data_IF_787759659186
#
_entry.id   IF_787759659186
#
_cell.length_a   1.000
_cell.length_b   1.000
_cell.length_c   1.000
_cell.angle_alpha   90.00
_cell.angle_beta   90.00
_cell.angle_gamma   90.00
#
_symmetry.space_group_name_H-M   'P 1'
#
loop_
_entity.id
_entity.type
_entity.pdbx_description
1 polymer ?
#
# COMPACT_ATOMS: atom_id res chain seq x y z
N UNK A 1 -4.14 12.70 -31.30
CA UNK A 1 -5.53 13.26 -30.90
C UNK A 1 -5.39 13.50 -29.31
N UNK A 2 -5.11 14.77 -29.11
CA UNK A 2 -5.31 15.10 -27.31
C UNK A 2 -7.00 15.12 -27.04
N UNK A 3 -6.95 14.18 -25.82
CA UNK A 3 -8.18 13.73 -25.51
C UNK A 3 -8.40 15.28 -25.15
N UNK A 4 -9.56 16.26 -25.48
CA UNK A 4 -10.18 17.79 -25.07
C UNK A 4 -11.00 17.11 -23.70
N UNK A 5 -10.39 17.83 -22.59
CA UNK A 5 -10.92 17.68 -20.99
C UNK A 5 -12.55 18.61 -20.99
N UNK A 6 -13.54 17.92 -20.87
CA UNK A 6 -14.64 19.45 -20.48
C UNK A 6 -14.69 19.38 -19.42
N UNK A 7 -14.17 20.47 -18.71
CA UNK A 7 -14.40 21.29 -17.42
C UNK A 7 -16.23 21.61 -17.12
N UNK A 8 -16.84 20.64 -16.05
CA UNK A 8 -17.80 21.38 -15.35
C UNK A 8 -17.76 21.90 -13.94
N UNK A 9 -18.73 23.12 -13.66
CA UNK A 9 -19.22 23.34 -12.69
C UNK A 9 -19.81 22.48 -11.60
N UNK A 10 -19.78 22.40 -10.58
CA UNK A 10 -20.28 21.79 -9.78
C UNK A 10 -21.22 21.51 -9.70
N UNK A 11 -22.13 22.44 -9.50
CA UNK A 11 -23.64 22.18 -9.84
C UNK A 11 -24.39 21.49 -11.06
N UNK A 12 -23.74 21.73 -12.31
CA UNK A 12 -23.84 20.86 -13.30
C UNK A 12 -22.80 19.23 -13.57
N UNK A 13 -22.26 19.21 -12.28
CA UNK A 13 -21.89 17.44 -11.91
C UNK A 13 -23.18 16.87 -11.40
N UNK A 14 -23.62 18.04 -10.37
CA UNK A 14 -24.71 17.56 -9.38
C UNK A 14 -25.78 17.54 -10.51
N UNK A 15 -26.47 17.81 -11.13
CA UNK A 15 -27.54 17.73 -12.29
C UNK A 15 -27.32 16.66 -12.71
N UNK A 16 -26.03 16.66 -13.59
CA UNK A 16 -25.85 15.17 -14.53
C UNK A 16 -26.15 13.93 -13.58
N UNK A 17 -25.07 14.05 -12.38
CA UNK A 17 -25.89 12.69 -11.46
C UNK A 17 -27.41 13.07 -10.98
N UNK A 18 -28.00 13.49 -11.10
CA UNK A 18 -29.27 13.75 -10.86
C UNK A 18 -29.91 12.84 -11.76
N UNK A 19 -29.76 13.25 -12.84
CA UNK A 19 -30.15 12.82 -14.21
C UNK A 19 -29.49 11.07 -14.28
N UNK A 20 -28.40 10.90 -13.83
CA UNK A 20 -27.70 9.15 -13.93
C UNK A 20 -29.00 8.77 -13.11
N UNK A 21 -29.07 9.18 -11.75
CA UNK A 21 -29.91 8.57 -10.84
C UNK A 21 -30.86 7.74 -11.28
N UNK A 22 -31.72 9.03 -11.62
CA UNK A 22 -33.46 8.68 -12.20
C UNK A 22 -33.05 7.84 -13.35
N UNK A 23 -32.22 8.18 -14.50
CA UNK A 23 -31.74 6.68 -15.11
C UNK A 23 -31.88 5.22 -14.60
N UNK A 24 -30.74 5.30 -13.89
CA UNK A 24 -30.98 4.02 -13.24
C UNK A 24 -31.94 3.45 -12.33
N UNK A 25 -32.36 4.23 -11.64
CA UNK A 25 -34.00 4.55 -11.01
C UNK A 25 -34.81 3.25 -11.69
N UNK A 26 -35.39 4.17 -12.99
CA UNK A 26 -35.99 3.75 -13.66
C UNK A 26 -35.71 2.26 -14.37
N UNK A 27 -34.72 2.20 -14.46
CA UNK A 27 -34.11 0.60 -15.35
C UNK A 27 -34.17 -0.36 -13.95
N UNK A 28 -34.15 -0.06 -12.83
CA UNK A 28 -33.79 -0.98 -11.94
C UNK A 28 -35.56 -1.15 -10.92
N UNK A 29 -36.13 -0.15 -10.87
CA UNK A 29 -37.75 0.10 -10.61
C UNK A 29 -38.61 -0.06 -11.44
N UNK A 30 -38.63 0.41 -12.98
CA UNK A 30 -39.76 0.77 -14.15
C UNK A 30 -39.94 2.07 -13.83
N UNK A 31 -39.94 2.62 -12.69
CA UNK A 31 -41.10 3.70 -11.84
C UNK A 31 -39.67 4.99 -12.82
N UNK A 32 -40.24 5.70 -13.30
CA UNK A 32 -39.99 7.56 -13.00
C UNK A 32 -39.81 7.97 -11.96
N UNK A 33 -38.67 8.73 -11.82
CA UNK A 33 -38.40 9.46 -10.31
C UNK A 33 -38.13 11.06 -10.75
N UNK A 34 -38.95 11.81 -10.47
CA UNK A 34 -38.90 13.06 -10.36
C UNK A 34 -38.24 13.27 -9.58
N UNK A 35 -37.33 14.84 -9.43
CA UNK A 35 -36.65 15.62 -8.43
C UNK A 35 -37.25 15.73 -7.25
N UNK A 36 -38.03 15.66 -6.57
CA UNK A 36 -39.01 15.92 -5.40
C UNK A 36 -38.58 14.67 -4.96
N UNK A 37 -38.88 13.47 -5.18
CA UNK A 37 -39.02 11.64 -4.62
C UNK A 37 -37.35 11.00 -4.95
N UNK A 38 -36.87 12.01 -5.30
CA UNK A 38 -35.43 11.87 -5.54
C UNK A 38 -34.53 12.51 -4.27
N UNK A 39 -34.93 13.55 -4.05
CA UNK A 39 -34.40 14.29 -2.87
C UNK A 39 -35.12 13.84 -1.85
N UNK A 40 -36.15 13.39 -1.97
CA UNK A 40 -36.63 12.61 -0.61
C UNK A 40 -36.26 11.18 0.00
N UNK A 41 -36.00 10.56 -1.29
CA UNK A 41 -35.45 9.18 -0.71
C UNK A 41 -34.14 8.72 -1.20
N UNK A 42 -33.36 9.63 -1.72
CA UNK A 42 -31.81 9.67 -1.99
C UNK A 42 -31.27 9.09 -0.74
N UNK A 43 -30.46 7.98 -1.30
CA UNK A 43 -29.37 7.89 0.10
C UNK A 43 -28.26 6.56 -0.20
N UNK A 44 -27.13 6.98 0.82
CA UNK A 44 -25.93 5.94 0.46
C UNK A 44 -25.52 5.54 1.25
N UNK A 45 -24.68 4.14 0.99
CA UNK A 45 -24.07 3.33 1.89
C UNK A 45 -22.71 3.70 2.26
N UNK A 46 -22.14 3.81 3.21
CA UNK A 46 -20.46 4.20 3.25
C UNK A 46 -20.03 3.24 4.03
N UNK A 47 -18.99 2.53 2.96
CA UNK A 47 -18.01 1.63 3.80
C UNK A 47 -17.02 2.22 4.43
N UNK A 48 -16.67 1.65 5.81
CA UNK A 48 -15.45 2.12 6.39
C UNK A 48 -13.86 1.48 5.91
N UNK A 49 -12.92 1.86 6.36
CA UNK A 49 -11.46 1.26 6.25
C UNK A 49 -11.03 0.12 7.23
N UNK A 50 -10.02 0.26 6.95
CA UNK A 50 -9.67 -0.85 8.15
C UNK A 50 -9.51 -3.14 7.96
N UNK A 51 -8.68 -2.91 6.73
CA UNK A 51 -8.18 -3.58 5.77
C UNK A 51 -8.93 -4.93 5.94
N UNK A 52 -8.57 -6.12 5.69
CA UNK A 52 -9.80 -7.71 5.45
C UNK A 52 -10.71 -7.60 6.26
N UNK A 53 -10.32 -6.92 8.16
CA UNK A 53 -11.52 -7.42 8.66
C UNK A 53 -12.49 -6.57 8.49
N UNK A 54 -12.20 -5.34 7.69
CA UNK A 54 -13.40 -4.41 7.95
C UNK A 54 -13.92 -4.84 6.31
N UNK A 55 -13.30 -5.71 5.42
CA UNK A 55 -14.07 -6.37 4.04
C UNK A 55 -15.41 -6.90 4.48
N UNK A 56 -14.59 -7.93 5.70
CA UNK A 56 -15.16 -9.29 5.45
C UNK A 56 -16.21 -8.61 6.79
N UNK A 57 -16.69 -8.21 7.55
CA UNK A 57 -17.92 -7.18 8.30
C UNK A 57 -18.42 -6.58 7.36
N UNK A 58 -18.24 -5.78 6.42
CA UNK A 58 -18.68 -4.93 5.25
C UNK A 58 -19.24 -5.64 4.42
N UNK A 59 -18.72 -7.37 4.11
CA UNK A 59 -19.44 -8.27 2.99
C UNK A 59 -20.62 -8.70 3.94
N UNK A 60 -20.87 -9.01 4.97
CA UNK A 60 -21.83 -9.76 5.37
C UNK A 60 -22.78 -8.60 5.93
N UNK A 61 -22.39 -7.51 5.99
CA UNK A 61 -23.56 -5.96 5.85
C UNK A 61 -24.19 -6.43 4.65
N UNK A 62 -23.45 -6.10 3.40
CA UNK A 62 -23.80 -6.05 2.26
C UNK A 62 -24.95 -7.19 1.54
N UNK A 63 -24.43 -8.17 1.96
CA UNK A 63 -25.22 -9.39 1.96
C UNK A 63 -26.35 -9.18 2.78
N UNK A 64 -26.73 -9.10 3.96
CA UNK A 64 -27.71 -8.63 4.86
C UNK A 64 -28.66 -7.42 3.88
N UNK A 65 -28.29 -6.62 3.94
CA UNK A 65 -29.10 -5.33 2.90
C UNK A 65 -29.56 -5.85 1.60
N UNK A 66 -28.35 -6.44 0.66
CA UNK A 66 -29.41 -7.23 0.01
C UNK A 66 -30.40 -8.38 -0.11
N UNK A 67 -30.12 -9.44 0.90
CA UNK A 67 -31.71 -9.56 1.48
C UNK A 67 -32.72 -8.99 1.40
N UNK A 68 -32.83 -7.60 2.01
CA UNK A 68 -33.74 -7.12 2.44
C UNK A 68 -33.97 -5.92 0.99
N UNK A 69 -32.97 -5.90 -0.23
CA UNK A 69 -33.77 -5.00 -1.00
C UNK A 69 -33.10 -3.97 -1.03
N UNK A 70 -32.12 -3.41 0.70
CA UNK A 70 -31.89 -2.18 0.71
C UNK A 70 -30.41 -1.62 -0.37
N UNK A 71 -29.61 -3.15 -0.16
CA UNK A 71 -28.48 -2.43 -1.41
C UNK A 71 -29.13 -2.41 -2.53
N UNK A 72 -30.21 -2.97 -2.93
CA UNK A 72 -31.18 -2.54 -4.63
C UNK A 72 -31.11 -0.82 -4.33
N UNK A 73 -32.20 -0.43 -3.29
CA UNK A 73 -32.51 0.89 -3.02
C UNK A 73 -31.33 2.17 -3.28
N UNK A 74 -30.21 1.65 -2.56
CA UNK A 74 -29.12 3.03 -2.38
C UNK A 74 -28.26 3.43 -3.92
N UNK A 75 -28.36 4.65 -3.71
CA UNK A 75 -28.04 5.34 -4.69
C UNK A 75 -26.33 5.58 -5.34
N UNK A 76 -26.12 5.49 -3.97
CA UNK A 76 -24.48 5.37 -3.47
C UNK A 76 -23.69 4.13 -2.38
N UNK A 77 -22.83 3.88 -3.45
CA UNK A 77 -21.75 3.06 -2.39
C UNK A 77 -20.40 3.50 -2.17
N UNK A 78 -20.44 4.36 -0.84
CA UNK A 78 -18.85 5.17 -0.59
C UNK A 78 -18.06 4.22 -0.45
N UNK A 79 -16.95 4.26 -0.47
CA UNK A 79 -16.01 3.05 0.20
C UNK A 79 -14.47 3.80 0.38
N UNK A 80 -13.84 3.52 1.21
CA UNK A 80 -12.59 3.77 1.86
C UNK A 80 -11.39 2.86 2.05
N UNK A 81 -10.44 2.15 1.32
CA UNK A 81 -9.50 1.29 2.00
C UNK A 81 -10.25 -0.21 2.11
N UNK A 82 -10.25 -0.93 2.87
CA UNK A 82 -10.62 -2.09 3.08
C UNK A 82 -12.12 -2.83 2.87
N UNK A 83 -13.07 -1.10 2.94
CA UNK A 83 -14.37 -1.27 2.74
C UNK A 83 -14.08 -1.24 0.87
N UNK A 84 -13.19 -1.00 0.31
CA UNK A 84 -13.29 -0.88 -1.16
C UNK A 84 -12.89 -2.09 -1.57
N UNK A 85 -12.59 -3.12 -0.95
CA UNK A 85 -12.11 -4.14 -1.29
C UNK A 85 -14.01 -4.85 -1.50
N UNK A 86 -14.62 -4.84 -0.51
CA UNK A 86 -16.26 -5.31 -0.80
C UNK A 86 -16.80 -4.39 -1.98
N UNK A 87 -17.01 -2.74 -1.71
CA UNK A 87 -17.10 -2.20 -3.22
C UNK A 87 -16.59 -2.78 -4.51
N UNK A 88 -15.67 -3.16 -5.06
CA UNK A 88 -15.09 -3.18 -5.85
C UNK A 88 -15.64 -4.27 -6.63
N UNK A 89 -16.06 -5.36 -5.66
CA UNK A 89 -16.44 -6.41 -5.94
C UNK A 89 -17.85 -6.60 -6.36
N UNK A 90 -18.46 -5.45 -5.35
CA UNK A 90 -20.02 -5.59 -5.73
C UNK A 90 -19.80 -5.11 -7.04
N UNK A 91 -18.80 -3.84 -7.38
CA UNK A 91 -19.33 -2.93 -8.89
C UNK A 91 -18.65 -4.48 -10.14
N UNK A 92 -17.88 -5.06 -9.76
CA UNK A 92 -17.34 -6.34 -10.68
C UNK A 92 -18.48 -7.30 -11.10
N UNK A 93 -19.26 -7.69 -10.02
CA UNK A 93 -20.29 -8.54 -10.14
C UNK A 93 -21.47 -8.33 -10.24
N UNK A 94 -21.87 -6.89 -10.43
CA UNK A 94 -23.13 -6.16 -11.20
C UNK A 94 -22.60 -6.01 -12.49
N UNK A 95 -21.42 -5.80 -12.99
CA UNK A 95 -21.21 -5.33 -14.54
C UNK A 95 -21.05 -6.54 -15.35
N UNK A 96 -20.68 -7.52 -14.38
CA UNK A 96 -20.36 -8.98 -15.06
C UNK A 96 -22.11 -9.91 -15.48
N UNK A 97 -22.82 -9.59 -14.27
CA UNK A 97 -24.12 -10.35 -14.11
C UNK A 97 -25.56 -9.47 -14.65
N UNK A 98 -25.32 -8.57 -13.99
CA UNK A 98 -26.25 -7.21 -14.25
C UNK A 98 -27.28 -7.81 -13.72
N UNK A 99 -26.95 -8.62 -12.44
CA UNK A 99 -28.15 -8.57 -11.73
C UNK A 99 -27.64 -8.11 -9.70
N UNK A 100 -28.31 -7.92 -8.99
CA UNK A 100 -28.42 -7.99 -7.99
C UNK A 100 -28.65 -9.23 -6.98
N UNK A 101 -29.44 -10.54 -7.83
CA UNK A 101 -29.93 -11.64 -7.46
C UNK A 101 -28.09 -12.86 -7.17
N UNK A 102 -27.26 -12.37 -7.90
CA UNK A 102 -26.01 -13.12 -7.67
C UNK A 102 -25.04 -12.58 -6.95
N UNK A 103 -25.27 -11.28 -6.22
CA UNK A 103 -24.68 -11.03 -5.62
C UNK A 103 -23.79 -11.36 -4.33
N UNK A 104 -24.60 -12.06 -3.92
CA UNK A 104 -24.33 -13.09 -2.28
C UNK A 104 -24.50 -14.67 -2.99
N UNK A 105 -24.57 -14.96 -3.81
CA UNK A 105 -24.74 -16.57 -4.46
C UNK A 105 -23.26 -17.04 -3.30
N UNK A 106 -23.57 -18.47 -3.40
CA UNK A 106 -22.78 -19.01 -2.47
C UNK A 106 -21.45 -19.46 -3.32
N UNK A 107 -21.19 -19.23 -4.49
CA UNK A 107 -20.01 -19.51 -4.99
C UNK A 107 -19.03 -18.26 -5.23
N UNK A 108 -19.81 -16.72 -5.37
CA UNK A 108 -19.17 -16.08 -5.49
C UNK A 108 -18.37 -15.62 -3.72
N UNK A 109 -19.48 -15.71 -2.56
CA UNK A 109 -18.65 -15.61 -1.17
C UNK A 109 -17.94 -16.50 -1.09
N UNK A 110 -17.83 -17.79 -1.20
CA UNK A 110 -16.44 -19.33 -1.87
C UNK A 110 -15.39 -18.07 -2.15
N UNK A 111 -15.66 -17.84 -3.19
CA UNK A 111 -14.77 -17.21 -3.86
C UNK A 111 -14.12 -16.07 -2.88
N UNK A 112 -15.30 -15.04 -2.52
CA UNK A 112 -14.01 -14.39 -1.62
C UNK A 112 -12.99 -14.51 -0.44
N UNK A 113 -13.83 -15.61 0.36
CA UNK A 113 -13.11 -16.19 1.78
C UNK A 113 -11.92 -17.02 1.42
N UNK A 114 -11.78 -17.60 -0.02
CA UNK A 114 -10.90 -18.35 -0.31
C UNK A 114 -9.76 -17.90 -0.48
N UNK A 115 -10.16 -16.25 -0.96
CA UNK A 115 -8.95 -15.22 -1.72
C UNK A 115 -8.96 -13.73 -0.66
N UNK A 116 -9.42 -13.78 0.69
CA UNK A 116 -9.57 -13.08 1.49
C UNK A 116 -8.38 -12.37 2.04
N UNK A 117 -6.98 -13.40 2.10
CA UNK A 117 -5.35 -13.23 2.03
C UNK A 117 -4.85 -12.08 0.58
N UNK A 118 -5.38 -10.80 0.73
CA UNK A 118 -4.57 -9.68 -0.73
C UNK A 118 -3.32 -9.63 -0.47
N UNK A 119 -2.66 -9.85 0.84
CA UNK A 119 -0.85 -9.69 0.44
C UNK A 119 -1.00 -11.08 0.50
N UNK A 120 -1.58 -12.34 0.84
CA UNK A 120 -0.55 -13.49 0.18
C UNK A 120 -1.54 -14.16 -0.82
N UNK A 121 -1.77 -14.01 -1.64
CA UNK A 121 -3.03 -14.59 -2.43
C UNK A 121 -2.15 -15.56 -3.14
N UNK A 122 -3.23 -16.46 -3.27
CA UNK A 122 -3.15 -17.53 -4.00
C UNK A 122 -3.51 -19.01 -3.35
N UNK A 123 -3.69 -20.19 -3.29
CA UNK A 123 -3.70 -21.52 -2.72
C UNK A 123 -2.81 -22.33 -2.72
N UNK A 124 -2.93 -23.73 -2.03
CA UNK A 124 -1.33 -24.84 -1.35
C UNK A 124 -0.45 -23.67 -1.84
N UNK A 125 0.60 -24.82 -2.80
CA UNK A 125 1.73 -24.51 -3.06
C UNK A 125 2.30 -22.46 -3.30
N UNK A 126 1.58 -22.26 -3.98
CA UNK A 126 1.95 -20.64 -4.49
C UNK A 126 1.57 -19.30 -3.70
N UNK A 127 0.55 -20.08 -2.14
CA UNK A 127 0.63 -19.22 -0.92
C UNK A 127 1.89 -19.47 -0.45
N UNK A 128 2.22 -21.04 -0.39
CA UNK A 128 3.23 -20.87 0.82
C UNK A 128 4.66 -20.72 0.07
N UNK A 129 4.84 -20.25 -0.88
CA UNK A 129 6.20 -19.30 -2.36
C UNK A 129 5.44 -17.66 -1.90
N UNK A 130 4.29 -17.32 -2.10
CA UNK A 130 4.45 -15.78 -1.88
C UNK A 130 4.16 -15.17 0.12
N UNK A 131 4.08 -16.11 0.64
CA UNK A 131 4.60 -15.85 2.37
C UNK A 131 5.80 -16.04 2.28
N UNK A 132 6.75 -16.91 1.79
CA UNK A 132 8.11 -17.09 2.16
C UNK A 132 8.90 -15.91 1.99
N UNK A 133 8.42 -15.72 0.54
CA UNK A 133 9.22 -14.15 0.04
C UNK A 133 8.81 -12.75 0.42
N UNK A 134 7.66 -12.94 1.05
CA UNK A 134 7.03 -11.53 1.98
C UNK A 134 8.06 -11.94 3.44
N UNK A 135 7.87 -12.63 3.92
CA UNK A 135 8.61 -13.55 4.93
C UNK A 135 10.24 -12.58 4.97
N UNK A 136 10.40 -13.26 3.59
CA UNK A 136 12.06 -13.18 3.86
C UNK A 136 12.28 -11.17 3.18
N UNK A 137 11.37 -10.88 2.96
CA UNK A 137 10.95 -9.72 2.56
C UNK A 137 10.76 -8.52 3.80
N UNK A 138 10.26 -8.78 4.48
CA UNK A 138 10.24 -8.03 6.20
C UNK A 138 11.15 -8.50 6.96
N UNK A 139 12.07 -9.70 7.05
CA UNK A 139 13.30 -9.81 7.70
C UNK A 139 14.15 -8.81 6.85
N UNK A 140 14.80 -8.91 5.49
CA UNK A 140 15.66 -8.04 5.15
C UNK A 140 15.26 -6.67 5.49
N UNK A 141 13.94 -5.92 5.29
CA UNK A 141 13.80 -4.73 5.49
C UNK A 141 13.59 -4.34 6.81
N UNK A 142 13.74 -5.64 8.09
CA UNK A 142 14.35 -5.48 9.47
C UNK A 142 15.61 -5.26 9.90
N UNK A 143 16.53 -5.94 9.05
CA UNK A 143 17.36 -5.82 8.86
C UNK A 143 18.40 -4.86 8.85
N UNK A 144 17.56 -4.39 7.69
CA UNK A 144 18.41 -2.67 7.47
C UNK A 144 17.72 -1.52 7.87
N UNK A 145 16.98 -1.81 8.85
CA UNK A 145 15.85 -0.13 9.74
C UNK A 145 16.75 -0.85 11.07
N UNK A 146 17.44 -1.53 11.53
CA UNK A 146 18.31 -1.85 12.52
C UNK A 146 19.97 -1.38 12.21
N UNK A 147 20.39 -1.20 10.76
CA UNK A 147 21.27 -0.83 10.14
C UNK A 147 22.37 0.66 10.70
N UNK A 148 20.82 1.03 10.29
CA UNK A 148 21.08 3.11 10.83
C UNK A 148 21.22 3.16 12.01
N UNK A 149 20.61 2.46 12.74
CA UNK A 149 20.83 3.28 14.35
C UNK A 149 21.84 2.59 15.04
N UNK A 150 22.40 1.06 14.70
CA UNK A 150 23.75 0.81 14.77
C UNK A 150 24.59 1.39 14.47
N UNK A 151 24.94 1.96 13.23
CA UNK A 151 25.87 3.14 12.83
C UNK A 151 25.86 4.25 13.21
N UNK A 152 24.75 5.01 14.00
CA UNK A 152 24.78 5.95 14.59
C UNK A 152 25.03 5.62 16.05
N UNK A 153 25.02 4.47 16.63
CA UNK A 153 25.54 4.21 17.75
C UNK A 153 27.36 4.02 18.00
N UNK A 154 27.59 3.22 16.98
CA UNK A 154 28.95 3.20 16.88
C UNK A 154 29.79 4.42 16.37
N UNK A 155 29.17 5.26 15.65
CA UNK A 155 29.53 7.04 15.60
C UNK A 155 29.75 7.31 17.16
N UNK A 156 28.57 7.19 17.73
CA UNK A 156 28.89 8.16 19.54
C UNK A 156 29.60 7.77 20.07
N UNK A 157 29.66 5.88 19.75
CA UNK A 157 30.89 5.43 20.81
C UNK A 157 32.20 5.90 20.56
N UNK A 158 32.41 5.83 18.88
CA UNK A 158 33.84 5.95 18.86
C UNK A 158 34.41 7.73 18.91
N UNK A 159 33.07 8.83 19.12
CA UNK A 159 33.28 9.78 19.36
C UNK A 159 33.63 10.22 21.17
N UNK A 160 32.60 9.19 22.01
CA UNK A 160 32.99 9.43 23.34
C UNK A 160 34.53 8.43 23.54
N UNK A 161 34.89 7.55 22.77
CA UNK A 161 36.37 7.31 23.11
C UNK A 161 37.53 8.10 22.68
N UNK A 162 37.42 9.17 21.54
CA UNK A 162 38.20 9.98 20.78
C UNK A 162 37.92 11.30 22.00
N UNK A 163 37.11 11.38 22.76
CA UNK A 163 37.19 12.45 23.73
C UNK A 163 37.30 12.14 25.38
N UNK A 164 37.24 11.07 25.17
CA UNK A 164 37.45 10.32 27.13
C UNK A 164 39.30 10.55 26.71
N UNK A 165 39.89 9.52 25.71
CA UNK A 165 41.49 9.97 25.31
C UNK A 165 42.13 11.51 25.16
N UNK A 166 40.93 12.17 24.59
CA UNK A 166 41.48 13.72 24.76
C UNK A 166 41.87 13.81 25.78
N UNK A 167 41.00 14.15 26.90
CA UNK A 167 40.61 14.26 28.29
C UNK A 167 40.89 13.82 29.24
N UNK A 168 41.61 12.65 29.24
CA UNK A 168 41.79 11.68 30.05
C UNK A 168 41.01 11.43 31.56
N UNK A 169 39.70 10.95 30.35
CA UNK A 169 38.32 10.49 31.46
C UNK A 169 38.11 8.86 31.64
N UNK A 170 37.83 8.29 32.38
CA UNK A 170 38.19 7.03 32.26
C UNK A 170 36.37 6.77 32.99
N UNK A 171 36.01 7.21 32.12
CA UNK A 171 34.32 6.78 32.57
C UNK A 171 33.56 5.41 32.31
N UNK A 172 34.56 4.07 31.41
CA UNK A 172 33.63 3.27 30.98
C UNK A 172 34.69 1.99 30.79
N UNK A 173 35.31 1.96 31.99
CA UNK A 173 36.87 0.94 31.70
C UNK A 173 36.04 -0.59 30.77
N UNK A 174 35.67 -0.95 31.70
CA UNK A 174 34.47 -2.31 31.40
C UNK A 174 34.03 -2.11 30.15
N UNK A 175 33.83 -1.57 29.37
CA UNK A 175 33.13 -1.65 28.02
C UNK A 175 34.36 -1.43 26.76
N UNK A 176 35.25 -0.36 27.21
CA UNK A 176 36.52 -0.63 26.33
C UNK A 176 37.19 -1.52 26.74
N UNK A 177 37.51 -2.44 27.79
CA UNK A 177 38.62 -3.71 27.84
C UNK A 177 37.49 -4.89 26.98
N UNK A 178 35.91 -4.94 26.64
CA UNK A 178 35.20 -5.77 26.28
C UNK A 178 35.19 -5.55 24.27
N UNK A 179 35.45 -4.06 24.03
CA UNK A 179 35.47 -3.63 22.57
C UNK A 179 37.59 -3.98 22.08
N UNK A 180 38.36 -3.67 22.91
CA UNK A 180 39.41 -3.77 22.61
C UNK A 180 39.96 -4.83 22.67
N UNK A 181 39.69 -5.78 23.30
CA UNK A 181 39.57 -7.45 23.47
C UNK A 181 39.25 -8.14 22.26
N UNK A 182 38.31 -7.39 21.48
CA UNK A 182 37.93 -7.62 20.00
C UNK A 182 38.66 -7.17 18.81
N UNK A 183 39.35 -6.59 19.05
CA UNK A 183 39.93 -5.46 17.73
C UNK A 183 38.95 -4.63 17.43
N UNK A 184 37.92 -4.57 17.25
CA UNK A 184 36.95 -3.68 17.34
C UNK A 184 37.00 -2.06 16.52
N UNK A 185 37.63 -1.65 18.04
CA UNK A 185 37.96 -0.41 18.20
C UNK A 185 38.90 -0.17 16.64
N UNK A 186 39.94 -0.61 16.48
CA UNK A 186 41.49 -0.51 15.86
C UNK A 186 40.55 -0.79 14.41
N UNK A 187 40.29 -2.18 14.15
CA UNK A 187 39.42 -2.39 12.81
C UNK A 187 38.73 -1.13 12.21
N UNK A 188 37.34 -1.24 12.64
CA UNK A 188 36.02 -0.09 13.07
C UNK A 188 36.73 1.10 12.45
N UNK A 189 37.06 1.24 12.77
CA UNK A 189 38.42 2.82 12.68
C UNK A 189 39.30 2.85 11.21
N UNK A 190 39.86 1.91 11.14
CA UNK A 190 40.20 1.79 9.93
C UNK A 190 39.54 1.68 8.53
N UNK A 191 37.91 0.76 9.28
CA UNK A 191 37.39 0.32 7.83
C UNK A 191 36.57 1.66 7.63
N UNK A 192 36.15 2.58 8.76
CA UNK A 192 35.49 3.62 8.91
C UNK A 192 36.48 4.97 7.59
N UNK A 193 37.18 4.87 7.96
CA UNK A 193 38.40 5.77 7.44
C UNK A 193 38.23 5.42 5.83
N UNK A 194 38.70 4.32 6.11
CA UNK A 194 38.58 3.39 4.72
C UNK A 194 37.65 3.40 3.50
N UNK A 195 36.00 3.55 4.40
CA UNK A 195 34.36 3.47 3.94
C UNK A 195 34.48 5.55 3.34
N UNK A 196 34.82 6.02 4.45
CA UNK A 196 34.55 6.94 3.99
C UNK A 196 35.79 8.07 2.96
N UNK A 197 36.75 7.05 2.71
CA UNK A 197 37.81 7.68 1.59
C UNK A 197 37.63 6.74 0.41
N UNK A 198 36.77 5.91 0.50
CA UNK A 198 36.26 5.07 -0.81
C UNK A 198 34.94 5.34 -1.18
N UNK A 199 34.09 6.05 -0.11
CA UNK A 199 33.08 7.14 -0.73
C UNK A 199 33.27 8.42 -1.33
N UNK A 200 34.58 8.72 -0.93
CA UNK A 200 34.87 9.92 -1.33
C UNK A 200 35.48 10.03 -2.55
N UNK A 201 36.69 9.09 -2.73
CA UNK A 201 36.66 8.50 -4.17
C UNK A 201 35.95 8.25 -5.14
N UNK A 202 35.09 7.44 -4.82
CA UNK A 202 33.73 6.93 -5.67
C UNK A 202 33.05 8.22 -5.95
N UNK A 203 32.51 9.31 -5.08
CA UNK A 203 31.80 10.63 -5.39
C UNK A 203 32.86 11.31 -5.90
N UNK A 204 33.72 11.23 -5.85
CA UNK A 204 35.12 12.10 -6.41
C UNK A 204 35.27 11.50 -8.80
N UNK A 205 35.28 10.65 -8.50
CA UNK A 205 35.20 9.78 -9.73
C UNK A 205 33.90 9.62 -10.44
N UNK A 206 32.91 9.83 -9.49
CA UNK A 206 31.69 9.39 -9.95
C UNK A 206 30.89 10.84 -10.14
N UNK A 207 31.64 11.95 -9.86
CA UNK A 207 31.43 13.73 -10.07
C UNK A 207 30.43 13.95 -11.73
N UNK A 208 29.60 13.69 -11.73
CA UNK A 208 29.60 14.25 -13.04
C UNK A 208 29.11 12.91 -14.47
N UNK A 209 29.47 12.08 -14.19
CA UNK A 209 29.29 10.79 -14.84
C UNK A 209 28.10 10.08 -15.18
N UNK A 210 27.09 10.93 -15.72
CA UNK A 210 25.89 10.61 -16.73
C UNK A 210 25.92 9.22 -17.38
N UNK A 211 26.92 8.71 -17.35
CA UNK A 211 27.05 7.56 -18.71
C UNK A 211 26.43 6.32 -18.10
N UNK A 212 26.47 6.70 -16.71
CA UNK A 212 26.34 4.78 -15.72
C UNK A 212 24.51 5.06 -15.99
N UNK A 213 23.78 5.89 -15.37
CA UNK A 213 23.04 5.85 -15.69
C UNK A 213 21.90 5.89 -17.15
N UNK A 214 22.72 6.49 -18.06
CA UNK A 214 22.18 5.92 -19.73
C UNK A 214 22.10 4.61 -19.60
N UNK A 215 23.74 3.91 -19.22
CA UNK A 215 23.72 2.22 -19.50
C UNK A 215 22.49 1.63 -18.87
N UNK A 216 22.04 2.45 -17.78
CA UNK A 216 20.95 1.97 -17.03
C UNK A 216 19.64 1.58 -17.88
N UNK A 217 19.44 3.22 -18.55
CA UNK A 217 18.24 3.48 -18.51
C UNK A 217 18.19 2.61 -20.37
N UNK A 218 19.18 2.21 -20.74
CA UNK A 218 19.03 1.42 -22.34
C UNK A 218 18.59 0.03 -21.77
N UNK A 219 19.33 -0.83 -20.60
CA UNK A 219 19.09 -2.31 -19.95
C UNK A 219 18.00 -1.96 -19.27
N UNK A 220 17.19 -1.29 -19.10
CA UNK A 220 15.75 -1.18 -18.71
C UNK A 220 14.57 -0.68 -19.45
N UNK A 221 15.07 -0.14 -20.72
CA UNK A 221 14.39 0.56 -21.78
C UNK A 221 14.12 -1.65 -22.45
N UNK A 222 15.33 -2.34 -22.42
CA UNK A 222 15.35 -3.39 -23.34
C UNK A 222 14.48 -4.54 -22.52
N UNK A 223 14.37 -4.68 -21.28
CA UNK A 223 13.80 -5.46 -20.10
C UNK A 223 12.37 -5.24 -20.38
N UNK A 224 12.25 -3.48 -20.25
CA UNK A 224 10.49 -3.50 -20.18
C UNK A 224 10.06 -3.30 -22.04
N UNK A 225 10.73 -3.58 -23.04
CA UNK A 225 10.22 -3.87 -24.21
C UNK A 225 10.14 -4.95 -24.33
N UNK A 226 9.90 -5.94 -24.10
CA UNK A 226 9.45 -7.68 -23.81
C UNK A 226 8.44 -7.49 -23.19
#
# INVERSE_FOLDING_TARGET
>A
MAKKYQLFSPDEVIRKEDEELKRRRKAVFGEETDQKKLDATRFGIALSGGGIRSATINLGILKTLSKFGVLKRADYLSTVSGGGYTGAYIQATLREEGSYDKLFDREHVNYLRSRGAYMIPGKGWWKSWNTGVLTVGFIVSLVMSWLSPALVAALIYMVYVFISKLLNFDGMEGFNEMFSGLGIIQYGLYFLVFIFFLHTIANLILRYDVSISKKFNHVETALVGI
#
